data_IF_451248884225
#
_entry.id   IF_451248884225
#
_cell.length_a   1.000
_cell.length_b   1.000
_cell.length_c   1.000
_cell.angle_alpha   90.00
_cell.angle_beta   90.00
_cell.angle_gamma   90.00
#
_symmetry.space_group_name_H-M   'P 1'
#
loop_
_entity.id
_entity.type
_entity.pdbx_description
1 polymer ?
#
# COMPACT_ATOMS: atom_id res chain seq x y z
N UNK A 1 20.56 36.73 55.39
CA UNK A 1 19.34 36.37 55.04
C UNK A 1 19.03 35.85 53.98
N UNK A 2 20.40 36.32 52.98
CA UNK A 2 19.92 36.80 51.35
C UNK A 2 20.50 35.09 50.97
N UNK A 3 21.16 34.47 51.15
CA UNK A 3 21.55 33.21 50.51
C UNK A 3 20.85 31.89 49.98
N UNK A 4 19.63 32.00 51.15
CA UNK A 4 18.61 30.91 51.11
C UNK A 4 17.46 31.37 50.48
N UNK A 5 16.97 32.54 50.08
CA UNK A 5 15.95 32.78 49.32
C UNK A 5 16.30 32.82 47.81
N UNK A 6 17.43 32.97 47.26
CA UNK A 6 18.32 32.64 46.10
C UNK A 6 18.19 31.25 45.48
N UNK A 7 18.70 30.22 46.52
CA UNK A 7 19.00 28.80 46.36
C UNK A 7 17.42 28.15 46.10
N UNK A 8 16.53 28.77 47.60
CA UNK A 8 15.10 28.43 47.15
C UNK A 8 13.80 28.47 45.86
N UNK A 9 14.68 30.10 45.45
CA UNK A 9 14.04 30.34 43.72
C UNK A 9 14.56 29.45 42.45
N UNK A 10 16.20 29.14 42.70
CA UNK A 10 16.28 28.44 41.92
C UNK A 10 15.95 26.92 42.05
N UNK A 11 15.68 26.25 43.39
CA UNK A 11 14.99 25.40 43.10
C UNK A 11 13.76 25.06 42.57
N UNK A 12 12.82 26.07 42.37
CA UNK A 12 11.62 26.04 42.35
C UNK A 12 11.46 26.15 40.47
N UNK A 13 12.34 26.93 40.02
CA UNK A 13 12.63 27.33 38.75
C UNK A 13 13.27 26.39 38.09
N UNK A 14 13.26 25.27 38.85
CA UNK A 14 14.64 24.00 38.29
C UNK A 14 13.05 22.87 38.43
N UNK A 15 12.65 22.67 39.61
CA UNK A 15 11.40 22.20 39.05
C UNK A 15 9.79 22.43 38.36
N UNK A 16 9.79 23.97 37.92
CA UNK A 16 9.06 24.21 36.97
C UNK A 16 9.38 23.82 35.50
N UNK A 17 10.79 23.74 35.08
CA UNK A 17 11.60 23.10 33.86
C UNK A 17 11.49 22.21 33.84
N UNK A 18 11.56 21.15 34.96
CA UNK A 18 11.21 19.84 34.69
C UNK A 18 9.79 19.40 34.64
N UNK A 19 8.55 20.06 34.95
CA UNK A 19 7.35 19.65 34.72
C UNK A 19 6.86 19.75 33.90
N UNK A 20 7.21 21.16 32.81
CA UNK A 20 7.33 21.54 31.61
C UNK A 20 7.68 20.83 30.38
N UNK A 21 9.00 19.92 30.56
CA UNK A 21 9.09 18.97 30.17
C UNK A 21 9.05 17.99 30.06
N UNK A 22 8.32 17.56 30.70
CA UNK A 22 7.09 15.99 31.09
C UNK A 22 6.26 16.22 30.41
N UNK A 23 5.67 17.58 30.19
CA UNK A 23 4.11 17.70 29.35
C UNK A 23 4.41 17.49 27.60
N UNK A 24 5.54 17.31 27.23
CA UNK A 24 5.81 17.28 26.17
C UNK A 24 5.96 16.11 24.78
N UNK A 25 5.56 14.68 26.05
CA UNK A 25 5.26 13.70 25.11
C UNK A 25 3.84 13.19 25.30
N UNK A 26 3.18 13.73 24.69
CA UNK A 26 1.80 13.14 23.90
C UNK A 26 2.27 13.46 22.45
N UNK A 27 2.69 12.75 21.87
CA UNK A 27 2.83 13.15 20.37
C UNK A 27 1.70 11.30 20.32
N UNK A 28 0.20 11.61 20.58
CA UNK A 28 -1.01 10.87 19.96
C UNK A 28 -0.37 11.35 18.27
N UNK A 29 0.37 9.33 17.65
CA UNK A 29 0.08 9.78 16.42
C UNK A 29 -1.37 8.96 16.13
N UNK A 30 -2.21 10.08 15.99
CA UNK A 30 -3.16 9.44 15.26
C UNK A 30 -3.08 9.46 13.70
N UNK A 31 -2.78 7.81 13.66
CA UNK A 31 -3.04 7.30 12.79
C UNK A 31 -4.33 7.59 11.75
N UNK A 32 -4.73 8.58 11.17
CA UNK A 32 -5.51 8.82 10.58
C UNK A 32 -5.56 7.60 9.44
N UNK A 33 -5.18 6.56 9.68
CA UNK A 33 -6.05 5.57 8.60
C UNK A 33 -7.39 5.71 9.31
N UNK A 34 -8.52 5.85 8.31
CA UNK A 34 -9.62 5.74 8.82
C UNK A 34 -10.07 4.24 9.14
N UNK A 35 -10.32 4.04 9.84
CA UNK A 35 -10.90 2.62 9.94
C UNK A 35 -12.03 2.10 9.55
N UNK A 36 -12.07 0.80 8.32
CA UNK A 36 -13.29 0.38 8.18
C UNK A 36 -14.37 0.28 9.54
N UNK A 37 -15.10 1.31 9.41
CA UNK A 37 -16.45 0.97 10.44
C UNK A 37 -17.49 -0.43 9.89
N UNK A 38 -16.76 -1.18 11.45
CA UNK A 38 -17.22 -2.82 11.27
C UNK A 38 -18.64 -2.44 12.18
N UNK A 39 -19.28 -1.15 12.25
CA UNK A 39 -20.07 -1.20 12.85
C UNK A 39 -21.67 -1.86 11.90
N UNK A 40 -20.64 -0.84 10.50
CA UNK A 40 -21.69 -0.79 9.27
C UNK A 40 -21.11 -1.59 7.91
N UNK A 41 -19.83 -1.64 8.09
CA UNK A 41 -19.24 -2.51 6.53
C UNK A 41 -18.95 -3.99 7.55
N UNK A 42 -19.19 -4.88 6.99
CA UNK A 42 -18.83 -6.44 7.12
C UNK A 42 -18.36 -7.20 6.33
N UNK A 43 -18.45 -6.92 5.06
CA UNK A 43 -18.58 -7.72 3.62
C UNK A 43 -17.96 -7.55 3.04
N UNK A 44 -17.23 -7.63 2.02
CA UNK A 44 -16.37 -7.61 0.90
C UNK A 44 -16.30 -8.67 -0.27
N UNK A 45 -16.59 -7.84 -1.52
CA UNK A 45 -17.00 -8.89 -2.99
C UNK A 45 -15.75 -8.29 -3.29
N UNK A 46 -14.87 -9.10 -3.90
CA UNK A 46 -13.60 -9.18 -4.30
C UNK A 46 -13.84 -10.20 -6.05
N UNK A 47 -13.86 -9.35 -6.95
CA UNK A 47 -13.88 -10.21 -8.39
C UNK A 47 -12.42 -10.82 -8.87
N UNK A 48 -12.91 -11.58 -9.76
CA UNK A 48 -11.59 -11.91 -10.27
C UNK A 48 -11.28 -10.92 -10.90
N UNK A 49 -9.33 -10.72 -11.11
CA UNK A 49 -8.87 -9.72 -11.98
C UNK A 49 -8.40 -10.27 -12.97
N UNK A 50 -9.12 -10.35 -14.44
CA UNK A 50 -8.23 -10.60 -15.36
C UNK A 50 -6.81 -10.24 -15.94
N UNK A 51 -6.22 -10.81 -16.83
CA UNK A 51 -4.91 -10.10 -17.59
C UNK A 51 -5.48 -10.11 -18.44
N UNK A 52 -5.77 -8.39 -19.15
CA UNK A 52 -5.91 -8.07 -20.16
C UNK A 52 -4.45 -7.29 -20.87
N UNK A 53 -3.43 -7.99 -20.24
CA UNK A 53 -2.19 -6.99 -20.96
C UNK A 53 -1.76 -7.90 -22.15
N UNK A 54 -0.96 -7.08 -22.88
CA UNK A 54 -0.40 -7.68 -24.45
C UNK A 54 0.64 -8.78 -24.37
N UNK A 55 1.28 -8.80 -22.85
CA UNK A 55 2.54 -9.35 -22.43
C UNK A 55 1.93 -10.44 -21.72
N UNK A 56 2.24 -12.13 -22.24
CA UNK A 56 1.79 -13.14 -21.22
C UNK A 56 2.53 -14.00 -20.56
N UNK A 57 2.16 -13.94 -19.09
CA UNK A 57 2.47 -14.61 -18.16
C UNK A 57 1.80 -15.17 -17.30
N UNK A 58 1.53 -16.82 -17.71
CA UNK A 58 0.16 -17.31 -17.01
C UNK A 58 0.12 -17.69 -15.33
N UNK A 59 0.72 -17.31 -14.90
CA UNK A 59 1.04 -17.42 -13.31
C UNK A 59 0.35 -16.07 -12.49
N UNK A 60 0.66 -14.87 -13.76
CA UNK A 60 0.44 -13.44 -13.03
C UNK A 60 -1.26 -13.64 -12.47
N UNK A 61 -2.22 -13.73 -13.17
CA UNK A 61 -3.23 -13.99 -12.57
C UNK A 61 -3.84 -14.52 -11.46
N UNK A 62 -3.11 -16.13 -11.37
CA UNK A 62 -3.61 -16.53 -9.97
C UNK A 62 -2.79 -15.94 -8.83
N UNK A 63 -1.56 -15.61 -9.04
CA UNK A 63 -0.85 -14.61 -8.04
C UNK A 63 -1.12 -13.39 -7.48
N UNK A 64 -1.92 -12.76 -8.63
CA UNK A 64 -2.31 -11.70 -8.19
C UNK A 64 -3.75 -11.49 -7.12
N UNK A 65 -4.37 -13.08 -7.72
CA UNK A 65 -6.20 -12.46 -6.99
C UNK A 65 -5.62 -13.51 -5.78
N UNK A 66 -4.60 -14.30 -5.76
CA UNK A 66 -4.81 -14.75 -4.20
C UNK A 66 -3.85 -13.57 -3.38
N UNK A 67 -3.01 -12.84 -3.58
CA UNK A 67 -2.80 -12.04 -2.65
C UNK A 67 -3.88 -11.12 -2.40
N UNK A 68 -4.45 -10.39 -3.61
CA UNK A 68 -5.41 -9.66 -3.18
C UNK A 68 -6.44 -10.14 -1.86
N UNK A 69 -6.87 -11.41 -2.33
CA UNK A 69 -7.77 -11.93 -1.53
C UNK A 69 -7.15 -12.12 -0.20
N UNK A 70 -5.44 -12.75 -0.04
CA UNK A 70 -5.28 -13.01 1.18
C UNK A 70 -4.48 -11.59 2.05
N UNK A 71 -4.42 -10.69 1.25
CA UNK A 71 -4.31 -8.96 2.23
C UNK A 71 -5.78 -8.66 2.90
N UNK A 72 -6.36 -8.89 2.23
CA UNK A 72 -8.07 -8.66 2.96
C UNK A 72 -8.39 -9.54 4.09
N UNK A 73 -7.83 -11.06 3.87
CA UNK A 73 -8.44 -11.82 4.71
C UNK A 73 -7.70 -12.00 5.95
N UNK A 74 -6.47 -11.28 5.41
CA UNK A 74 -5.52 -11.39 7.20
C UNK A 74 -5.47 -9.93 7.82
N UNK A 75 -5.85 -8.56 6.83
CA UNK A 75 -5.74 -7.39 7.44
C UNK A 75 -6.99 -6.86 8.20
N UNK A 76 -7.96 -7.44 7.86
CA UNK A 76 -9.30 -6.83 7.77
C UNK A 76 -10.34 -8.22 8.48
N UNK A 77 -11.53 -7.21 9.51
CA UNK A 77 -12.56 -8.22 9.74
C UNK A 77 -13.79 -8.73 8.85
N UNK A 78 -13.68 -8.38 7.72
CA UNK A 78 -14.66 -8.41 7.00
C UNK A 78 -14.49 -9.82 6.15
N UNK A 79 -15.95 -10.42 5.88
CA UNK A 79 -16.11 -11.29 5.41
C UNK A 79 -16.14 -11.50 3.80
N UNK A 80 -15.33 -12.10 3.10
CA UNK A 80 -15.48 -12.23 1.74
C UNK A 80 -15.80 -13.54 1.53
N UNK A 81 -17.31 -12.39 0.61
CA UNK A 81 -18.57 -12.88 -0.27
C UNK A 81 -18.36 -13.16 -2.01
N UNK A 82 -19.07 -14.03 -2.05
CA UNK A 82 -19.41 -14.07 -3.50
C UNK A 82 -20.00 -13.28 -4.78
N UNK A 83 -20.88 -12.56 -3.86
CA UNK A 83 -21.41 -11.28 -4.44
C UNK A 83 -22.13 -10.26 -3.28
N UNK A 84 -22.85 -9.21 -3.44
CA UNK A 84 -23.61 -8.45 -2.64
C UNK A 84 -22.31 -8.20 -1.47
N UNK A 85 -21.35 -7.65 -1.53
CA UNK A 85 -20.67 -6.93 -0.67
C UNK A 85 -20.99 -5.73 -0.10
N UNK A 86 -20.86 -5.59 1.51
CA UNK A 86 -20.90 -3.63 1.55
C UNK A 86 -19.70 -3.42 1.14
N UNK A 87 -19.10 -3.77 0.56
CA UNK A 87 -17.95 -3.34 0.00
C UNK A 87 -17.52 -4.34 -1.65
N UNK A 88 -17.53 -3.72 -3.14
CA UNK A 88 -17.04 -4.47 -4.05
C UNK A 88 -15.87 -3.88 -4.45
N UNK A 89 -14.77 -4.55 -4.99
CA UNK A 89 -13.73 -4.73 -5.73
C UNK A 89 -13.65 -5.19 -6.50
N UNK A 90 -13.35 -4.66 -8.12
CA UNK A 90 -13.11 -5.54 -9.39
C UNK A 90 -12.62 -4.82 -10.22
N UNK A 91 -11.99 -5.17 -11.38
CA UNK A 91 -10.88 -4.46 -12.20
C UNK A 91 -10.24 -5.67 -12.85
N UNK A 92 -9.23 -5.04 -13.52
CA UNK A 92 -7.91 -5.64 -14.39
C UNK A 92 -6.64 -5.59 -14.42
N UNK A 93 -5.95 -6.61 -14.67
CA UNK A 93 -3.96 -6.33 -15.21
C UNK A 93 -4.69 -5.85 -16.41
N UNK A 94 -3.87 -4.58 -16.53
CA UNK A 94 -3.75 -3.64 -17.94
C UNK A 94 -2.67 -3.53 -18.70
N UNK A 95 -1.60 -3.38 -18.11
CA UNK A 95 -0.31 -3.68 -18.16
C UNK A 95 0.71 -4.38 -17.63
N UNK A 96 1.11 -5.27 -18.21
CA UNK A 96 2.48 -5.92 -18.14
C UNK A 96 3.23 -5.75 -19.57
N UNK A 97 4.30 -4.81 -18.93
CA UNK A 97 5.26 -4.52 -20.38
C UNK A 97 7.07 -4.12 -19.73
N UNK A 98 7.06 -4.94 -20.75
CA UNK A 98 8.73 -4.79 -20.88
C UNK A 98 9.58 -3.80 -21.64
N UNK A 99 10.45 -2.53 -21.12
CA UNK A 99 10.92 -1.45 -21.92
C UNK A 99 12.25 -1.45 -22.04
N UNK A 100 13.50 -1.55 -22.99
CA UNK A 100 14.65 -1.55 -23.01
C UNK A 100 14.98 0.26 -22.14
N UNK A 101 15.90 0.37 -21.11
CA UNK A 101 16.37 1.28 -20.69
C UNK A 101 18.24 1.76 -21.44
N UNK A 102 18.17 3.09 -22.23
CA UNK A 102 19.17 3.06 -22.62
C UNK A 102 19.94 4.35 -21.45
N UNK A 103 21.30 3.88 -21.01
CA UNK A 103 21.79 4.71 -20.13
C UNK A 103 22.98 5.36 -21.03
N UNK A 104 22.99 6.35 -21.48
CA UNK A 104 24.23 7.02 -21.84
C UNK A 104 25.06 6.72 -22.93
N UNK A 105 25.92 7.87 -23.62
CA UNK A 105 26.61 7.62 -25.14
C UNK A 105 28.00 5.85 -24.57
N UNK A 106 27.82 5.71 -23.69
CA UNK A 106 28.53 4.96 -23.09
C UNK A 106 27.80 3.38 -23.09
N UNK A 107 26.91 2.50 -23.68
CA UNK A 107 25.98 1.54 -24.05
C UNK A 107 26.28 0.38 -22.95
N UNK A 108 27.46 0.24 -22.03
CA UNK A 108 27.95 -0.93 -21.55
C UNK A 108 26.61 -1.16 -19.87
N UNK A 109 25.64 -0.48 -19.84
CA UNK A 109 24.99 -0.90 -18.48
C UNK A 109 22.93 -0.38 -19.71
N UNK A 110 22.70 -1.46 -19.88
CA UNK A 110 21.38 -1.20 -21.02
C UNK A 110 20.64 -1.84 -19.84
N UNK A 111 19.67 -1.72 -19.23
CA UNK A 111 19.19 -2.13 -18.35
C UNK A 111 17.40 -2.45 -18.72
N UNK A 112 17.13 -3.27 -18.20
CA UNK A 112 14.99 -3.54 -18.86
C UNK A 112 14.57 -3.05 -17.36
N UNK A 113 13.78 -2.08 -17.70
CA UNK A 113 12.21 -1.99 -16.50
C UNK A 113 10.81 -2.76 -17.49
N UNK A 114 10.49 -3.50 -16.17
CA UNK A 114 9.41 -4.39 -16.27
C UNK A 114 8.39 -3.71 -15.34
N UNK A 115 7.12 -3.29 -15.82
CA UNK A 115 6.09 -2.80 -15.46
C UNK A 115 4.74 -3.24 -15.34
N UNK A 116 4.22 -3.36 -14.59
CA UNK A 116 2.77 -3.98 -13.95
C UNK A 116 1.92 -2.89 -13.67
N UNK A 117 0.42 -3.00 -14.52
CA UNK A 117 -0.25 -1.99 -13.95
C UNK A 117 -1.34 -2.56 -13.66
N UNK A 118 -2.38 -2.40 -12.75
CA UNK A 118 -3.57 -2.89 -12.40
C UNK A 118 -4.90 -1.75 -12.26
N UNK A 119 -6.09 -1.52 -13.04
CA UNK A 119 -7.13 -0.88 -12.77
C UNK A 119 -8.21 -1.46 -12.01
N UNK A 120 -8.55 -0.17 -10.73
CA UNK A 120 -9.39 -1.14 -9.89
C UNK A 120 -10.57 -0.18 -9.84
N UNK A 121 -11.76 -0.70 -9.90
CA UNK A 121 -12.84 0.35 -9.87
C UNK A 121 -13.25 -0.35 -7.99
N UNK A 122 -13.41 0.32 -7.47
CA UNK A 122 -14.34 0.03 -5.96
C UNK A 122 -15.24 0.70 -5.75
N UNK A 123 -16.36 0.17 -5.05
CA UNK A 123 -17.34 0.52 -4.65
C UNK A 123 -18.03 0.35 -3.34
N UNK A 124 -18.08 1.59 -2.31
CA UNK A 124 -18.99 1.17 -1.03
C UNK A 124 -20.20 0.93 -1.02
N UNK A 125 -21.33 0.19 -0.67
CA UNK A 125 -22.20 -0.01 -1.53
C UNK A 125 -23.05 0.35 -0.13
N UNK A 126 -22.78 1.08 1.03
CA UNK A 126 -23.38 1.27 2.34
C UNK A 126 -23.00 2.72 2.75
N UNK A 127 -22.43 3.61 1.55
CA UNK A 127 -22.40 4.97 1.81
C UNK A 127 -22.51 5.37 -0.02
N UNK A 128 -22.82 4.45 -0.70
CA UNK A 128 -22.68 4.95 -2.15
C UNK A 128 -21.68 5.37 -2.89
N UNK A 129 -19.87 5.58 -2.33
CA UNK A 129 -18.90 5.94 -2.95
C UNK A 129 -18.69 4.92 -3.78
N UNK A 130 -18.07 5.44 -5.15
CA UNK A 130 -17.39 4.93 -6.24
C UNK A 130 -16.43 5.47 -6.33
N UNK A 131 -14.96 4.82 -6.48
CA UNK A 131 -13.94 5.02 -7.50
C UNK A 131 -13.23 4.08 -8.03
N UNK A 132 -12.51 4.98 -9.51
CA UNK A 132 -11.77 4.59 -10.67
C UNK A 132 -10.36 4.74 -9.69
N UNK A 133 -9.38 3.78 -9.72
CA UNK A 133 -7.95 4.10 -9.90
C UNK A 133 -6.87 3.20 -10.27
N UNK A 134 -5.88 3.23 -10.60
CA UNK A 134 -5.31 2.60 -11.45
C UNK A 134 -3.33 2.87 -10.73
N UNK A 135 -3.25 1.62 -10.35
CA UNK A 135 -2.06 1.14 -9.59
C UNK A 135 -0.72 0.61 -10.26
N UNK A 136 0.60 1.11 -9.95
CA UNK A 136 1.45 0.55 -11.27
C UNK A 136 2.88 0.51 -10.29
N UNK A 137 3.40 -0.72 -10.24
CA UNK A 137 4.68 -0.76 -9.54
C UNK A 137 5.59 -1.33 -11.02
N UNK A 138 6.94 -1.06 -10.89
CA UNK A 138 8.11 -1.00 -11.88
C UNK A 138 9.02 -1.71 -11.45
N UNK A 139 10.10 -2.55 -11.88
CA UNK A 139 11.35 -3.06 -10.99
C UNK A 139 12.24 -3.30 -12.77
N UNK A 140 13.62 -2.54 -12.34
CA UNK A 140 14.83 -2.87 -13.41
C UNK A 140 15.64 -4.11 -13.26
N UNK A 141 16.17 -4.92 -14.42
CA UNK A 141 16.95 -5.62 -14.03
C UNK A 141 18.11 -5.55 -14.97
N UNK A 142 19.51 -6.06 -15.32
CA UNK A 142 20.61 -5.58 -16.07
C UNK A 142 19.42 -6.81 -17.56
N UNK A 143 20.15 -6.16 -18.97
CA UNK A 143 19.98 -6.74 -20.24
C UNK A 143 20.95 -7.97 -20.00
N UNK A 144 22.07 -8.43 -19.64
CA UNK A 144 22.53 -9.54 -19.15
C UNK A 144 21.64 -10.78 -18.86
N UNK A 145 20.42 -10.24 -18.53
CA UNK A 145 19.60 -11.54 -17.67
C UNK A 145 18.54 -11.32 -18.76
N UNK A 146 18.14 -13.01 -19.05
CA UNK A 146 16.66 -12.77 -19.11
C UNK A 146 15.69 -12.78 -18.76
N UNK A 147 14.41 -12.11 -19.12
CA UNK A 147 13.14 -11.77 -18.60
C UNK A 147 12.82 -13.44 -17.82
N UNK A 148 13.13 -14.25 -18.08
CA UNK A 148 12.62 -15.41 -17.90
C UNK A 148 13.39 -15.90 -16.76
N UNK A 149 14.46 -15.11 -16.70
CA UNK A 149 15.41 -15.81 -15.23
C UNK A 149 14.53 -14.80 -14.24
N UNK A 150 14.42 -13.54 -14.25
CA UNK A 150 13.93 -12.71 -13.26
C UNK A 150 12.30 -12.58 -12.93
N UNK A 151 11.92 -12.80 -13.82
CA UNK A 151 10.30 -12.79 -13.90
C UNK A 151 9.64 -12.86 -13.27
N UNK A 152 9.88 -14.15 -12.19
CA UNK A 152 8.80 -14.78 -11.15
C UNK A 152 9.01 -14.17 -10.27
N UNK A 153 10.61 -13.93 -9.55
CA UNK A 153 10.73 -12.62 -8.47
C UNK A 153 10.44 -11.12 -8.39
N UNK A 154 10.17 -10.84 -9.43
CA UNK A 154 10.58 -9.58 -9.91
C UNK A 154 8.77 -9.14 -9.83
N UNK A 155 7.66 -10.42 -10.65
CA UNK A 155 6.25 -10.14 -10.42
C UNK A 155 5.90 -10.53 -9.24
N UNK A 156 6.79 -11.30 -7.93
CA UNK A 156 6.02 -11.13 -6.56
C UNK A 156 6.16 -9.78 -5.70
N UNK A 157 7.26 -9.29 -5.79
CA UNK A 157 7.44 -8.06 -5.44
C UNK A 157 6.43 -7.19 -5.97
N UNK A 158 6.43 -7.25 -7.11
CA UNK A 158 5.54 -6.05 -7.87
C UNK A 158 3.78 -6.19 -7.39
N UNK A 159 3.91 -7.65 -7.43
CA UNK A 159 2.33 -7.78 -6.96
C UNK A 159 1.96 -7.49 -5.46
N UNK A 160 3.08 -7.73 -4.36
CA UNK A 160 2.99 -7.36 -3.22
C UNK A 160 2.89 -6.03 -2.88
N UNK A 161 3.95 -4.62 -3.86
CA UNK A 161 3.90 -3.59 -3.61
C UNK A 161 1.94 -2.57 -4.33
N UNK A 162 1.67 -3.76 -5.71
CA UNK A 162 0.42 -2.87 -5.89
C UNK A 162 -0.92 -3.20 -5.02
N UNK A 163 -0.90 -5.00 -4.34
CA UNK A 163 -2.40 -5.06 -3.98
C UNK A 163 -2.29 -4.17 -2.56
N UNK A 164 -0.76 -3.95 -1.76
CA UNK A 164 -0.89 -3.21 -0.58
C UNK A 164 -0.49 -1.65 -1.17
N UNK A 165 -0.95 -1.15 -2.18
CA UNK A 165 -1.61 0.26 -2.80
C UNK A 165 -3.26 0.27 -2.98
N UNK A 166 -3.55 -0.84 -3.48
CA UNK A 166 -4.57 -0.83 -3.39
C UNK A 166 -5.44 -1.22 -1.96
N UNK A 167 -5.05 -2.13 -1.27
CA UNK A 167 -5.31 -1.70 0.45
C UNK A 167 -5.38 -0.95 0.64
N UNK A 168 -4.56 0.13 1.02
CA UNK A 168 -4.27 1.38 1.53
C UNK A 168 -5.02 2.24 0.81
N UNK A 169 -5.50 2.47 -0.74
CA UNK A 169 -6.17 3.02 -1.47
C UNK A 169 -8.05 2.84 -1.34
N UNK A 170 -8.14 1.88 -0.97
CA UNK A 170 -9.75 1.27 -0.39
C UNK A 170 -10.05 0.95 1.02
N UNK A 171 -9.30 0.71 1.87
CA UNK A 171 -9.79 0.30 3.05
C UNK A 171 -8.99 1.10 4.53
N UNK A 172 -8.36 0.98 4.04
CA UNK A 172 -6.73 2.25 4.92
C UNK A 172 -7.20 4.08 5.22
N UNK A 173 -7.71 4.67 3.76
CA UNK A 173 -8.43 5.50 3.91
C UNK A 173 -9.71 6.17 3.85
N UNK A 174 -10.33 5.90 5.02
CA UNK A 174 -11.84 6.21 5.31
C UNK A 174 -12.26 6.41 6.38
#
# INVERSE_FOLDING_TARGET
MSKKTKTMKRLITLAILTIILAASCTISYKFNGASIDYSKVKSITIAEFPNNAALVYPPLTTKFNDELNNIYASQTRLNIVSAGGDLDISGAITGYNLVPLSVGANALAAENRLTLTVKVHFINNVTGDETDNSYSANRTFPSTSTLNDVQDALIDEMIEEIVDQIFNGTVANW
#
